data_IF_095407783801
#
_entry.id   IF_095407783801
#
_cell.length_a   1.000
_cell.length_b   1.000
_cell.length_c   1.000
_cell.angle_alpha   90.00
_cell.angle_beta   90.00
_cell.angle_gamma   90.00
#
_symmetry.space_group_name_H-M   'P 1'
#
loop_
_entity.id
_entity.type
_entity.pdbx_description
1 polymer ?
#
# COMPACT_ATOMS: atom_id res chain seq x y z
N UNK A 1 -17.57 70.76 19.01
CA UNK A 1 -17.83 70.23 17.31
C UNK A 1 -16.57 69.78 16.73
N UNK A 2 -17.17 68.73 15.87
CA UNK A 2 -16.36 67.57 15.31
C UNK A 2 -15.31 68.07 13.87
N UNK A 3 -14.34 67.72 13.47
CA UNK A 3 -13.75 66.55 13.59
C UNK A 3 -12.54 66.30 12.61
N UNK A 4 -11.38 66.03 13.29
CA UNK A 4 -10.52 64.66 12.05
C UNK A 4 -9.59 65.74 11.29
N UNK A 5 -8.23 65.50 11.39
CA UNK A 5 -7.20 64.90 10.43
C UNK A 5 -6.04 64.10 10.81
N UNK A 6 -5.76 63.00 10.98
CA UNK A 6 -4.85 62.16 11.50
C UNK A 6 -4.55 61.17 9.75
N UNK A 7 -3.97 61.79 8.88
CA UNK A 7 -3.48 61.30 7.71
C UNK A 7 -2.23 60.07 7.70
N UNK A 8 -1.55 59.79 8.44
CA UNK A 8 0.06 58.86 8.40
C UNK A 8 -0.26 57.82 7.22
N UNK A 9 0.06 58.04 6.08
CA UNK A 9 0.55 57.03 5.06
C UNK A 9 1.76 55.98 5.37
N UNK A 10 1.84 55.41 6.05
CA UNK A 10 2.69 54.07 6.37
C UNK A 10 2.59 52.64 5.16
N UNK A 11 3.21 53.20 3.90
CA UNK A 11 3.46 52.08 3.15
C UNK A 11 4.75 51.04 3.47
N UNK A 12 4.86 50.15 4.29
CA UNK A 12 5.83 49.42 3.96
C UNK A 12 5.84 48.09 2.99
N UNK A 13 6.02 48.36 1.91
CA UNK A 13 6.18 46.74 1.20
C UNK A 13 6.79 45.60 1.63
N UNK A 14 5.89 44.79 2.43
CA UNK A 14 6.40 43.27 2.82
C UNK A 14 7.14 42.87 1.33
N UNK A 15 8.19 43.00 0.71
CA UNK A 15 9.23 42.29 0.14
C UNK A 15 8.99 40.49 0.44
N UNK A 16 8.32 39.68 -0.17
CA UNK A 16 7.89 38.40 0.16
C UNK A 16 9.43 37.99 -0.64
N UNK A 17 9.86 37.27 0.16
CA UNK A 17 11.08 36.27 -0.04
C UNK A 17 10.51 35.04 0.07
N UNK A 18 10.38 34.27 -0.98
CA UNK A 18 10.08 33.01 -1.23
C UNK A 18 10.84 31.72 -0.14
N UNK A 19 10.48 31.75 0.99
CA UNK A 19 11.10 30.67 2.12
C UNK A 19 10.96 29.59 1.08
N UNK A 20 11.59 28.77 1.05
CA UNK A 20 11.44 27.60 0.76
C UNK A 20 10.39 26.89 1.69
N UNK A 21 9.67 25.67 1.08
CA UNK A 21 8.91 25.08 1.90
C UNK A 21 9.44 24.55 2.93
N UNK A 22 9.38 24.22 4.47
CA UNK A 22 9.57 23.80 5.36
C UNK A 22 9.07 22.43 5.20
N UNK A 23 9.84 21.14 4.75
CA UNK A 23 8.79 19.97 5.09
C UNK A 23 7.82 19.62 6.17
N UNK A 24 7.38 18.92 6.49
CA UNK A 24 5.86 19.07 7.35
C UNK A 24 6.55 18.25 8.45
N UNK A 25 5.81 17.69 9.42
CA UNK A 25 6.33 17.32 10.26
C UNK A 25 6.65 15.83 10.57
N UNK A 26 5.71 15.20 9.99
CA UNK A 26 5.32 13.97 9.62
C UNK A 26 6.75 13.37 8.58
N UNK A 27 7.34 14.58 7.55
CA UNK A 27 8.02 13.67 6.99
C UNK A 27 9.71 14.16 7.48
N UNK A 28 9.74 15.28 8.22
CA UNK A 28 10.84 15.50 9.26
C UNK A 28 11.10 14.53 10.31
N UNK A 29 9.51 13.64 10.81
CA UNK A 29 9.76 12.64 11.90
C UNK A 29 10.15 11.27 10.93
N UNK A 30 9.64 11.01 9.62
CA UNK A 30 10.12 10.01 8.91
C UNK A 30 11.85 10.37 8.85
N UNK A 31 12.50 10.91 8.14
CA UNK A 31 13.86 10.99 7.95
C UNK A 31 14.44 10.93 9.42
N UNK A 32 14.10 11.16 10.98
CA UNK A 32 14.56 11.11 11.92
C UNK A 32 14.45 9.65 12.01
N UNK A 33 13.41 9.18 11.94
CA UNK A 33 13.13 7.26 12.39
C UNK A 33 14.52 6.53 11.00
N UNK A 34 14.66 7.12 9.98
CA UNK A 34 15.73 6.37 9.03
C UNK A 34 16.35 6.37 9.44
N UNK A 35 17.25 7.49 9.99
CA UNK A 35 18.54 8.27 10.77
C UNK A 35 18.81 7.04 11.55
N UNK A 36 17.67 7.10 12.36
CA UNK A 36 18.03 6.35 14.01
C UNK A 36 18.01 4.54 13.90
N UNK A 37 17.52 4.27 12.41
CA UNK A 37 17.38 2.75 12.43
C UNK A 37 19.11 2.84 11.27
N UNK A 38 19.25 3.73 11.08
CA UNK A 38 20.53 2.97 10.19
C UNK A 38 21.74 2.69 11.69
N UNK A 39 21.90 3.01 12.75
CA UNK A 39 22.67 2.49 13.81
C UNK A 39 21.92 2.04 14.84
N UNK A 40 20.26 2.06 15.03
CA UNK A 40 19.50 1.06 16.06
C UNK A 40 18.62 0.01 15.89
N UNK A 41 18.73 -0.44 16.46
CA UNK A 41 17.38 -1.72 16.36
C UNK A 41 15.96 -0.48 16.38
N UNK A 42 14.92 -1.72 15.77
CA UNK A 42 13.54 -1.06 16.00
C UNK A 42 12.88 -0.60 17.14
N UNK A 43 13.05 -1.88 17.60
CA UNK A 43 12.86 -1.77 19.31
C UNK A 43 13.58 -0.50 19.79
N UNK A 44 14.80 -0.38 20.30
CA UNK A 44 15.48 0.50 20.86
C UNK A 44 15.13 2.01 20.55
N UNK A 45 14.61 2.26 19.49
CA UNK A 45 14.03 3.19 19.21
C UNK A 45 12.75 3.63 19.80
N UNK A 46 12.85 5.01 20.47
CA UNK A 46 11.43 5.41 21.25
C UNK A 46 10.87 6.62 20.76
N UNK A 47 9.50 6.90 20.36
CA UNK A 47 8.85 8.09 20.14
C UNK A 47 9.88 9.70 20.51
N UNK A 48 10.12 9.57 21.92
CA UNK A 48 11.08 10.46 22.21
C UNK A 48 12.35 10.62 21.56
N UNK A 49 12.96 9.69 21.33
CA UNK A 49 14.22 9.56 20.04
C UNK A 49 14.00 10.15 18.93
N UNK A 50 12.78 9.92 18.41
CA UNK A 50 12.20 10.63 17.43
C UNK A 50 12.15 11.96 17.13
N UNK A 51 11.52 12.39 17.86
CA UNK A 51 10.92 13.63 18.27
C UNK A 51 12.06 14.61 18.17
N UNK A 52 13.23 14.04 19.82
CA UNK A 52 14.21 14.74 19.51
C UNK A 52 15.79 14.89 18.30
N UNK A 53 15.24 13.81 17.61
CA UNK A 53 16.24 13.59 16.40
C UNK A 53 15.54 14.62 14.87
N UNK A 54 14.44 14.65 14.76
CA UNK A 54 13.21 15.39 14.27
C UNK A 54 13.37 16.77 14.59
N UNK A 55 14.01 17.69 15.84
CA UNK A 55 13.31 18.77 16.34
C UNK A 55 12.46 18.98 16.54
N UNK A 56 11.60 18.02 16.91
CA UNK A 56 10.26 18.73 17.25
C UNK A 56 9.90 18.05 18.86
N UNK A 57 9.46 19.32 19.32
CA UNK A 57 8.27 18.69 20.52
C UNK A 57 7.15 17.83 20.98
N UNK A 58 7.33 16.49 21.54
CA UNK A 58 6.68 15.46 21.62
C UNK A 58 5.18 15.32 21.26
N UNK A 59 4.62 16.65 21.19
CA UNK A 59 3.24 16.98 21.28
C UNK A 59 3.06 17.41 19.86
N UNK A 60 4.15 17.73 19.17
CA UNK A 60 3.36 18.29 17.59
C UNK A 60 3.87 16.73 17.02
N UNK A 61 4.77 15.82 17.08
CA UNK A 61 5.01 14.95 16.78
C UNK A 61 3.57 13.50 17.22
N UNK A 62 3.15 13.92 18.08
CA UNK A 62 2.02 13.11 18.37
C UNK A 62 0.64 13.56 17.75
N UNK A 63 0.87 15.11 17.36
CA UNK A 63 -0.03 15.03 15.82
C UNK A 63 0.40 15.09 14.73
N UNK A 64 1.35 14.88 13.87
CA UNK A 64 1.79 14.13 13.11
C UNK A 64 1.66 13.00 12.91
N UNK A 65 1.51 11.88 13.40
CA UNK A 65 2.09 10.75 13.93
C UNK A 65 1.18 10.10 14.95
N UNK A 66 0.42 8.70 14.93
CA UNK A 66 -0.12 7.88 16.11
C UNK A 66 0.74 7.27 16.45
N UNK A 67 2.06 6.72 15.73
CA UNK A 67 3.27 5.66 16.26
C UNK A 67 4.31 5.55 15.73
N UNK A 68 5.30 4.70 15.93
CA UNK A 68 6.42 4.32 14.84
C UNK A 68 6.01 3.48 13.84
N UNK A 69 5.11 2.59 13.40
CA UNK A 69 4.47 1.67 12.48
C UNK A 69 3.65 3.25 11.44
N UNK A 70 3.27 4.08 11.66
CA UNK A 70 2.87 4.88 10.96
C UNK A 70 3.74 5.70 9.81
N UNK A 71 4.79 5.91 11.06
CA UNK A 71 6.47 6.21 9.92
C UNK A 71 6.58 5.60 8.87
N UNK A 72 6.51 3.81 9.40
CA UNK A 72 7.37 3.19 8.15
C UNK A 72 5.95 3.38 7.18
N UNK A 73 4.92 2.98 7.23
CA UNK A 73 4.24 3.25 6.35
C UNK A 73 3.80 4.81 5.52
N UNK A 74 4.27 5.54 6.38
CA UNK A 74 4.55 7.34 5.60
C UNK A 74 5.71 7.20 4.63
N UNK A 75 6.78 6.47 4.87
CA UNK A 75 7.75 5.96 4.47
C UNK A 75 7.59 5.66 2.87
N UNK A 76 6.97 4.49 3.23
CA UNK A 76 6.73 3.64 2.06
C UNK A 76 5.73 4.56 1.01
N UNK A 77 4.95 5.21 1.21
CA UNK A 77 4.01 5.93 0.73
C UNK A 77 4.89 7.26 -0.20
N UNK A 78 5.65 7.71 0.23
CA UNK A 78 7.30 8.72 -0.06
C UNK A 78 7.87 7.90 -1.19
N UNK A 79 8.25 7.11 -0.85
CA UNK A 79 8.95 6.23 -2.11
C UNK A 79 7.90 6.15 -3.14
N UNK A 80 6.45 5.47 -2.95
CA UNK A 80 5.77 4.99 -3.62
C UNK A 80 5.31 6.21 -4.55
N UNK A 81 4.88 7.43 -3.83
CA UNK A 81 4.93 8.35 -4.74
C UNK A 81 5.81 9.07 -5.47
N UNK A 82 7.30 9.17 -5.06
CA UNK A 82 8.26 9.61 -5.92
C UNK A 82 8.20 8.30 -7.12
N UNK A 83 8.01 7.10 -7.26
CA UNK A 83 7.74 5.94 -8.45
C UNK A 83 6.40 6.47 -9.01
N UNK A 84 5.73 6.96 -8.79
CA UNK A 84 4.26 7.38 -9.29
C UNK A 84 4.58 8.91 -10.31
N UNK A 85 5.25 9.29 -9.74
CA UNK A 85 5.47 11.15 -10.22
C UNK A 85 7.06 10.78 -11.16
N UNK A 86 7.57 9.45 -10.89
CA UNK A 86 8.74 9.57 -11.76
C UNK A 86 8.12 8.44 -12.93
N UNK A 87 6.76 8.15 -12.91
CA UNK A 87 6.21 7.21 -14.11
C UNK A 87 6.73 7.97 -15.68
N UNK A 88 7.31 6.84 -16.67
CA UNK A 88 7.66 7.30 -17.76
C UNK A 88 6.07 6.74 -19.08
N UNK A 89 5.46 7.63 -18.76
CA UNK A 89 4.31 7.27 -20.05
C UNK A 89 4.94 6.46 -21.60
N UNK A 90 5.98 7.12 -22.18
CA UNK A 90 6.46 6.34 -23.11
C UNK A 90 6.58 4.81 -23.17
N UNK A 91 6.63 4.13 -21.97
CA UNK A 91 6.97 2.70 -21.97
C UNK A 91 5.01 2.17 -22.34
N UNK A 92 4.42 2.77 -22.32
CA UNK A 92 2.83 2.32 -22.32
C UNK A 92 2.71 0.94 -23.13
N UNK A 93 3.57 0.97 -24.60
CA UNK A 93 3.66 -0.48 -25.76
C UNK A 93 4.34 -1.35 -25.42
N UNK A 94 4.93 -1.07 -24.23
CA UNK A 94 5.63 -2.16 -23.45
C UNK A 94 4.78 -3.35 -22.82
N UNK A 95 5.11 -5.03 -22.86
CA UNK A 95 4.84 -5.44 -22.51
C UNK A 95 4.43 -4.91 -20.80
N UNK A 96 3.91 -5.84 -19.95
CA UNK A 96 3.09 -5.59 -18.44
C UNK A 96 4.52 -6.12 -17.85
N UNK A 97 5.12 -6.66 -18.26
CA UNK A 97 5.87 -7.53 -17.05
C UNK A 97 7.09 -6.60 -16.97
N UNK A 98 7.23 -5.84 -18.44
CA UNK A 98 8.69 -4.81 -18.70
C UNK A 98 8.34 -3.87 -17.95
N UNK A 99 7.08 -2.71 -18.16
CA UNK A 99 6.72 -2.06 -17.50
C UNK A 99 6.80 -2.16 -15.90
N UNK A 100 6.55 -3.40 -15.18
CA UNK A 100 6.77 -3.44 -14.28
C UNK A 100 8.06 -4.03 -13.50
N UNK A 101 9.09 -4.46 -13.95
CA UNK A 101 10.26 -4.09 -13.95
C UNK A 101 10.62 -3.22 -14.19
N UNK A 102 10.48 -1.80 -14.68
CA UNK A 102 10.56 -0.39 -14.72
C UNK A 102 10.47 0.12 -13.11
N UNK A 103 9.41 0.32 -13.33
CA UNK A 103 8.76 0.53 -11.78
C UNK A 103 9.22 -0.08 -10.57
N UNK A 104 10.03 -1.04 -10.80
CA UNK A 104 10.38 -1.79 -9.34
C UNK A 104 11.82 -1.36 -9.61
N UNK A 105 12.56 -1.02 -10.30
CA UNK A 105 14.03 -0.92 -10.59
C UNK A 105 13.82 0.29 -10.27
N UNK A 106 12.67 1.83 -10.57
CA UNK A 106 12.58 2.97 -9.93
C UNK A 106 12.79 3.27 -8.43
N UNK A 107 11.62 2.17 -8.21
CA UNK A 107 11.45 2.04 -6.58
C UNK A 107 13.13 1.82 -5.57
N UNK A 108 13.95 0.78 -6.20
CA UNK A 108 15.37 0.44 -5.68
C UNK A 108 15.76 1.87 -5.54
N UNK A 109 15.93 2.22 -6.86
CA UNK A 109 16.66 3.83 -7.10
C UNK A 109 16.42 4.37 -5.86
N UNK A 110 15.09 4.89 -5.70
CA UNK A 110 14.65 5.63 -4.10
C UNK A 110 14.09 5.45 -3.05
N UNK A 111 15.00 3.70 -2.99
CA UNK A 111 15.27 3.24 -1.63
C UNK A 111 16.83 3.24 -1.38
N UNK A 112 17.64 3.13 -2.32
CA UNK A 112 19.02 3.40 -2.19
C UNK A 112 19.57 4.19 -1.60
N UNK A 113 19.27 5.43 -1.12
CA UNK A 113 19.84 6.16 0.19
C UNK A 113 19.53 5.73 1.16
N UNK A 114 18.50 4.71 1.43
CA UNK A 114 18.00 4.08 2.79
C UNK A 114 18.58 2.74 3.28
N UNK A 115 19.44 2.53 2.48
CA UNK A 115 19.94 0.77 2.33
C UNK A 115 20.35 0.78 4.42
N UNK A 116 21.42 1.43 4.71
CA UNK A 116 21.53 1.45 6.08
C UNK A 116 19.94 0.72 7.32
N UNK A 117 19.03 1.71 7.24
CA UNK A 117 17.57 1.81 7.91
C UNK A 117 17.61 0.31 7.21
N UNK A 118 17.12 -0.31 5.87
CA UNK A 118 16.58 -0.68 5.67
C UNK A 118 17.31 -2.24 6.21
N UNK A 119 18.35 -2.30 5.98
CA UNK A 119 18.87 -3.52 6.25
C UNK A 119 18.92 -3.94 8.15
N UNK A 120 18.90 -2.67 8.77
CA UNK A 120 18.19 -3.18 10.17
C UNK A 120 17.13 -3.31 10.25
N UNK A 121 16.09 -2.67 9.48
CA UNK A 121 14.62 -2.92 9.79
C UNK A 121 14.61 -4.39 9.23
N UNK A 122 15.00 -4.86 8.37
CA UNK A 122 15.05 -6.53 7.87
C UNK A 122 15.71 -7.64 9.29
N UNK A 123 16.97 -7.00 9.70
CA UNK A 123 17.25 -7.79 11.05
C UNK A 123 16.59 -7.68 11.94
N UNK A 124 15.75 -6.68 12.26
CA UNK A 124 14.72 -6.67 13.09
C UNK A 124 13.50 -7.66 12.92
N UNK A 125 13.03 -7.52 11.74
CA UNK A 125 11.70 -8.64 11.01
C UNK A 125 11.88 -9.95 11.16
N UNK A 126 13.17 -10.04 11.24
CA UNK A 126 13.61 -11.36 11.20
C UNK A 126 12.97 -12.03 12.85
N UNK A 127 13.80 -11.24 13.75
CA UNK A 127 13.63 -11.44 15.31
C UNK A 127 12.19 -11.30 15.66
N UNK A 128 11.42 -10.27 15.22
CA UNK A 128 10.04 -9.86 15.32
C UNK A 128 8.61 -10.23 14.49
N UNK A 129 8.17 -11.01 14.70
CA UNK A 129 7.65 -11.36 13.71
C UNK A 129 6.14 -10.34 13.67
N UNK A 130 5.89 -9.71 14.60
CA UNK A 130 4.45 -8.98 14.54
C UNK A 130 5.08 -7.50 13.42
N UNK A 131 6.36 -7.36 13.84
CA UNK A 131 7.36 -6.24 12.64
C UNK A 131 7.12 -7.13 11.53
N UNK A 132 7.39 -8.19 11.24
CA UNK A 132 7.29 -8.56 10.12
C UNK A 132 6.09 -8.37 9.40
N UNK A 133 4.94 -9.41 10.33
CA UNK A 133 3.54 -8.54 9.51
C UNK A 133 3.22 -7.21 9.79
N UNK A 134 3.51 -6.57 10.40
CA UNK A 134 3.23 -5.17 10.10
C UNK A 134 3.86 -4.32 8.81
N UNK A 135 5.12 -4.68 8.48
CA UNK A 135 6.10 -4.41 7.19
C UNK A 135 5.53 -5.33 6.35
N UNK A 136 4.74 -6.53 6.27
CA UNK A 136 3.63 -7.01 5.47
C UNK A 136 2.67 -6.27 4.61
N UNK A 137 2.05 -5.64 5.28
CA UNK A 137 0.50 -5.30 5.41
C UNK A 137 1.24 -3.74 4.73
N UNK A 138 2.30 -3.09 5.32
CA UNK A 138 2.55 -2.10 4.69
C UNK A 138 2.92 -2.19 2.86
N UNK A 139 3.73 -3.21 3.00
CA UNK A 139 4.19 -3.75 1.70
C UNK A 139 3.21 -4.25 0.45
N UNK A 140 2.66 -4.92 0.84
CA UNK A 140 1.24 -5.52 -0.02
C UNK A 140 -0.06 -4.17 -0.61
N UNK A 141 0.27 -2.82 0.16
CA UNK A 141 -0.35 -1.94 -0.29
C UNK A 141 0.18 -1.19 -0.60
N UNK A 142 1.13 -0.90 -0.46
CA UNK A 142 2.39 -0.39 -1.71
C UNK A 142 2.58 -1.20 -3.01
N UNK A 143 2.94 -2.56 -2.94
CA UNK A 143 2.85 -3.13 -4.63
C UNK A 143 1.86 -3.01 -4.87
N UNK A 144 0.26 -2.56 -4.29
CA UNK A 144 -1.14 -2.23 -5.64
C UNK A 144 -0.44 -0.60 -6.04
N UNK A 145 -0.17 -0.15 -5.44
CA UNK A 145 0.59 1.20 -5.62
C UNK A 145 1.63 0.80 -7.18
N UNK A 146 2.52 0.05 -7.36
CA UNK A 146 3.24 -0.28 -7.59
C UNK A 146 2.75 -1.01 -9.39
N UNK A 147 1.84 -1.84 -8.85
CA UNK A 147 0.71 -2.69 -10.23
C UNK A 147 0.17 -1.41 -11.27
N UNK A 148 -0.39 -0.01 -9.91
CA UNK A 148 -1.08 1.00 -10.62
C UNK A 148 0.07 1.69 -11.50
N UNK A 149 1.04 1.74 -10.84
CA UNK A 149 2.37 2.36 -11.62
C UNK A 149 2.49 2.10 -13.13
N UNK A 150 2.14 0.35 -13.09
CA UNK A 150 2.56 -0.33 -14.08
C UNK A 150 1.48 -0.56 -15.16
N UNK A 151 0.49 -0.12 -15.07
CA UNK A 151 -0.62 -0.29 -15.43
C UNK A 151 -1.64 -1.14 -15.55
N UNK A 152 -0.80 -2.13 -14.19
CA UNK A 152 -1.85 -3.16 -14.38
C UNK A 152 -2.48 -3.18 -12.93
N UNK A 153 -3.93 -3.66 -13.72
CA UNK A 153 -4.70 -3.41 -12.56
C UNK A 153 -5.76 -4.94 -12.58
N UNK A 154 -5.81 -5.57 -11.60
CA UNK A 154 -6.66 -6.79 -11.11
C UNK A 154 -7.76 -6.48 -10.04
N UNK A 155 -9.10 -6.17 -10.40
CA UNK A 155 -10.11 -6.11 -9.24
C UNK A 155 -10.31 -7.25 -8.17
N UNK A 156 -10.11 -6.37 -7.33
CA UNK A 156 -11.07 -7.92 -6.15
C UNK A 156 -10.00 -8.80 -5.60
N UNK A 157 -10.35 -9.76 -5.01
CA UNK A 157 -9.69 -10.94 -4.21
C UNK A 157 -8.49 -11.73 -5.10
N UNK A 158 -8.69 -11.51 -6.37
CA UNK A 158 -7.22 -12.11 -7.02
C UNK A 158 -6.16 -10.59 -7.34
N UNK A 159 -6.83 -9.74 -7.37
CA UNK A 159 -5.83 -8.67 -6.96
C UNK A 159 -5.17 -8.52 -5.69
N UNK A 160 -5.62 -8.60 -4.96
CA UNK A 160 -5.11 -8.71 -3.43
C UNK A 160 -3.81 -9.94 -3.33
N UNK A 161 -4.11 -11.19 -4.02
CA UNK A 161 -3.13 -12.02 -4.18
C UNK A 161 -2.19 -12.02 -4.93
N UNK A 162 -2.61 -11.13 -6.29
CA UNK A 162 -1.23 -10.58 -6.70
C UNK A 162 0.02 -9.90 -6.07
N UNK A 163 -0.68 -8.84 -5.20
CA UNK A 163 -0.14 -7.86 -3.88
C UNK A 163 0.27 -8.46 -2.99
N UNK A 164 -0.31 -9.43 -2.60
CA UNK A 164 0.88 -9.88 -1.74
C UNK A 164 1.81 -11.36 -2.66
N UNK A 165 1.71 -11.76 -3.42
CA UNK A 165 3.12 -12.23 -4.46
C UNK A 165 4.01 -11.47 -4.85
N UNK A 166 3.29 -10.51 -5.11
CA UNK A 166 4.52 -9.53 -5.68
C UNK A 166 5.30 -8.64 -4.15
N UNK A 167 4.57 -8.82 -3.16
CA UNK A 167 5.44 -8.21 -1.85
C UNK A 167 6.57 -9.90 -1.30
N UNK A 168 5.98 -10.79 -1.35
CA UNK A 168 7.13 -11.71 -1.34
C UNK A 168 7.94 -11.43 -2.15
N UNK A 169 7.93 -11.82 -3.54
CA UNK A 169 8.88 -11.38 -4.54
C UNK A 169 9.86 -10.27 -4.22
N UNK A 170 8.99 -9.29 -4.21
CA UNK A 170 9.87 -8.04 -3.91
C UNK A 170 10.55 -7.92 -2.60
N UNK A 171 10.39 -8.43 -1.31
CA UNK A 171 11.12 -9.02 -0.44
C UNK A 171 12.11 -9.74 -0.72
N UNK A 172 12.27 -10.72 -1.63
CA UNK A 172 13.72 -11.69 -1.86
C UNK A 172 14.46 -11.09 -2.40
N UNK A 173 13.73 -9.53 -3.53
CA UNK A 173 14.57 -8.91 -4.45
C UNK A 173 15.59 -8.00 -3.75
N UNK A 174 14.58 -7.50 -2.59
CA UNK A 174 15.21 -6.30 -1.63
C UNK A 174 16.10 -6.98 -0.76
N UNK A 175 16.09 -8.17 -0.38
CA UNK A 175 17.15 -9.06 0.56
C UNK A 175 18.72 -8.89 -0.33
N UNK A 176 18.65 -9.07 -2.04
CA UNK A 176 20.02 -9.46 -2.60
C UNK A 176 20.15 -7.60 -2.91
N UNK A 177 19.18 -6.83 -3.07
CA UNK A 177 19.64 -5.25 -3.44
C UNK A 177 20.12 -5.19 -2.02
N UNK A 178 19.73 -5.49 -0.65
CA UNK A 178 20.72 -4.84 0.55
C UNK A 178 21.95 -5.34 0.45
N UNK A 179 22.18 -6.44 -0.03
CA UNK A 179 23.56 -6.86 0.43
C UNK A 179 24.90 -6.68 -1.44
N UNK A 180 24.01 -5.84 -1.99
CA UNK A 180 24.72 -5.39 -3.32
C UNK A 180 25.67 -3.92 -3.10
N UNK A 181 26.45 -3.81 -3.18
CA UNK A 181 27.38 -2.98 -2.99
C UNK A 181 27.78 -2.41 -4.54
N UNK A 182 27.65 -2.78 -5.99
CA UNK A 182 27.51 -2.54 -7.06
C UNK A 182 26.75 -1.70 -7.26
N UNK A 183 27.03 -0.26 -7.74
CA UNK A 183 25.87 0.66 -8.36
C UNK A 183 25.57 0.53 -9.31
N UNK A 184 25.79 -0.05 -10.00
CA UNK A 184 24.83 -1.41 -11.88
C UNK A 184 24.10 -2.14 -11.50
N UNK A 185 23.99 -2.26 -9.88
CA UNK A 185 23.09 -3.57 -9.26
C UNK A 185 22.87 -4.99 -10.39
N UNK A 186 23.91 -5.47 -10.97
CA UNK A 186 23.73 -6.79 -11.76
C UNK A 186 22.91 -7.71 -11.05
N UNK A 187 23.06 -8.21 -9.78
CA UNK A 187 22.94 -9.57 -9.06
C UNK A 187 21.28 -9.34 -8.73
N UNK A 188 20.87 -8.06 -8.12
CA UNK A 188 19.51 -7.46 -7.94
C UNK A 188 18.53 -7.53 -9.32
N UNK A 189 19.12 -6.97 -10.37
CA UNK A 189 18.86 -6.79 -11.81
C UNK A 189 18.12 -8.26 -11.86
N UNK A 190 19.07 -8.96 -12.03
CA UNK A 190 19.00 -10.92 -12.26
C UNK A 190 17.78 -11.33 -11.46
N UNK A 191 17.97 -10.97 -9.53
CA UNK A 191 16.83 -11.06 -8.95
C UNK A 191 15.78 -11.23 -8.96
N UNK A 192 15.58 -9.64 -10.03
CA UNK A 192 13.86 -9.06 -10.29
C UNK A 192 13.07 -9.77 -11.11
N UNK A 193 14.48 -9.80 -12.68
CA UNK A 193 13.99 -10.78 -13.59
C UNK A 193 13.25 -12.29 -13.26
N UNK A 194 14.02 -13.02 -12.80
CA UNK A 194 14.19 -14.08 -12.22
C UNK A 194 12.55 -14.45 -11.36
N UNK A 195 12.35 -13.52 -10.24
CA UNK A 195 10.79 -13.04 -9.84
C UNK A 195 9.61 -12.74 -10.43
N UNK A 196 9.93 -11.88 -11.24
CA UNK A 196 8.75 -11.56 -12.66
C UNK A 196 8.95 -12.75 -13.26
N UNK A 197 9.59 -13.77 -13.65
CA UNK A 197 9.06 -15.17 -14.44
C UNK A 197 8.25 -15.62 -13.90
N UNK A 198 9.25 -15.95 -12.64
CA UNK A 198 8.19 -16.59 -11.78
C UNK A 198 6.59 -16.22 -11.15
N UNK A 199 6.02 -14.83 -11.16
CA UNK A 199 5.43 -14.30 -10.95
C UNK A 199 4.52 -14.41 -12.26
N UNK A 200 4.77 -14.29 -13.59
CA UNK A 200 3.92 -14.72 -14.68
C UNK A 200 3.84 -16.14 -14.90
N UNK A 201 4.47 -17.34 -14.74
CA UNK A 201 4.39 -18.49 -14.88
C UNK A 201 3.23 -18.98 -13.72
N UNK A 202 3.23 -18.30 -12.73
CA UNK A 202 2.07 -18.68 -11.73
C UNK A 202 0.81 -18.74 -12.08
N UNK A 203 0.86 -17.10 -12.62
CA UNK A 203 -0.34 -16.37 -12.90
C UNK A 203 -1.22 -17.32 -14.35
N UNK A 204 0.08 -17.61 -15.14
CA UNK A 204 -0.32 -18.49 -16.23
C UNK A 204 -0.88 -19.55 -15.96
N UNK A 205 -0.50 -20.35 -15.18
CA UNK A 205 -0.90 -21.84 -14.60
C UNK A 205 -2.49 -21.74 -13.61
N UNK A 206 -2.45 -20.41 -12.86
CA UNK A 206 -3.62 -20.33 -12.58
C UNK A 206 -5.15 -20.01 -13.46
N UNK A 207 -4.65 -18.98 -14.34
CA UNK A 207 -5.71 -18.89 -15.54
C UNK A 207 -5.89 -20.12 -16.13
N UNK A 208 -5.09 -21.22 -16.59
CA UNK A 208 -5.17 -22.62 -16.59
C UNK A 208 -5.85 -23.45 -15.76
N UNK A 209 -5.69 -23.21 -14.51
CA UNK A 209 -6.63 -24.00 -13.96
C UNK A 209 -7.99 -23.54 -13.75
N UNK A 210 -8.56 -22.19 -13.99
CA UNK A 210 -9.39 -21.35 -13.92
C UNK A 210 -10.43 -21.70 -15.07
N UNK A 211 -9.20 -21.78 -16.30
CA UNK A 211 -10.21 -21.91 -17.88
C UNK A 211 -10.94 -23.59 -17.51
N UNK A 212 -9.94 -24.55 -16.58
CA UNK A 212 -10.22 -26.02 -16.46
C UNK A 212 -11.28 -26.71 -15.49
N UNK A 213 -11.17 -25.65 -14.52
CA UNK A 213 -12.62 -25.62 -13.62
C UNK A 213 -14.04 -24.97 -13.48
N UNK A 214 -13.79 -23.47 -14.50
CA UNK A 214 -15.13 -23.32 -15.05
C UNK A 214 -16.25 -24.12 -15.39
N UNK A 215 -15.98 -25.49 -16.20
CA UNK A 215 -17.05 -25.85 -16.45
C UNK A 215 -17.70 -26.52 -15.07
N UNK A 216 -17.00 -26.67 -13.97
CA UNK A 216 -17.76 -27.62 -12.89
C UNK A 216 -17.98 -26.48 -11.87
N UNK A 217 -17.31 -25.36 -11.66
CA UNK A 217 -17.53 -24.42 -11.05
C UNK A 217 -19.13 -24.02 -11.19
N UNK A 218 -19.19 -23.72 -12.63
CA UNK A 218 -20.90 -23.67 -13.11
C UNK A 218 -21.78 -24.85 -12.71
N UNK A 219 -21.27 -26.37 -13.03
CA UNK A 219 -22.09 -27.21 -12.60
C UNK A 219 -22.25 -26.84 -10.93
N UNK A 220 -21.58 -27.00 -10.09
CA UNK A 220 -21.83 -26.69 -8.65
C UNK A 220 -22.91 -25.63 -7.94
N UNK A 221 -22.52 -24.18 -8.68
CA UNK A 221 -23.15 -23.05 -8.59
C UNK A 221 -25.29 -23.44 -9.31
N UNK A 222 -25.10 -24.07 -10.44
CA UNK A 222 -26.06 -24.39 -10.91
C UNK A 222 -26.70 -25.78 -10.10
N UNK A 223 -26.12 -26.67 -9.22
CA UNK A 223 -26.63 -27.77 -8.40
C UNK A 223 -26.92 -27.66 -7.27
N UNK A 224 -26.36 -25.74 -6.49
CA UNK A 224 -26.76 -25.50 -5.42
C UNK A 224 -28.01 -24.42 -5.44
N UNK A 225 -28.29 -23.90 -6.52
CA UNK A 225 -29.17 -22.79 -6.89
C UNK A 225 -30.35 -24.15 -7.09
N UNK A 226 -30.67 -25.00 -7.45
CA UNK A 226 -31.50 -25.86 -7.77
C UNK A 226 -31.91 -26.88 -6.71
N UNK A 227 -31.18 -27.28 -5.27
CA UNK A 227 -31.34 -27.20 -4.26
C UNK A 227 -32.09 -26.02 -3.63
N UNK A 228 -31.83 -24.70 -3.77
CA UNK A 228 -32.28 -23.83 -2.86
C UNK A 228 -33.90 -23.46 -3.77
N UNK A 229 -33.83 -23.74 -5.02
CA UNK A 229 -35.37 -23.49 -5.08
C UNK A 229 -36.19 -24.90 -4.82
N UNK A 230 -35.81 -25.93 -5.19
CA UNK A 230 -37.14 -27.28 -4.33
C UNK A 230 -36.96 -27.26 -2.68
N UNK A 231 -36.12 -26.23 -2.45
CA UNK A 231 -36.80 -25.98 -0.79
C UNK A 231 -37.94 -25.12 -0.81
N UNK A 232 -37.86 -23.93 -1.22
CA UNK A 232 -39.17 -23.05 -1.67
C UNK A 232 -40.04 -23.27 -1.82
N UNK A 233 -40.25 -24.14 -3.28
CA UNK A 233 -41.10 -24.99 -3.76
C UNK A 233 -42.01 -26.03 -2.71
N UNK A 234 -41.45 -26.53 -2.31
CA UNK A 234 -42.39 -27.69 -0.60
C UNK A 234 -42.26 -27.05 0.92
N UNK A 235 -42.42 -25.62 0.78
CA UNK A 235 -42.98 -24.54 1.43
C UNK A 235 -44.36 -24.11 1.48
N UNK A 236 -44.39 -24.09 -0.02
CA UNK A 236 -45.78 -23.57 -0.21
C UNK A 236 -46.65 -24.43 -0.45
N UNK A 237 -46.68 -26.07 -0.52
CA UNK A 237 -47.31 -27.09 -0.66
C UNK A 237 -48.01 -27.49 0.93
N UNK A 238 -47.93 -26.71 2.14
CA UNK A 238 -48.27 -26.96 3.54
C UNK A 238 -48.96 -25.69 3.70
N UNK A 239 -49.60 -25.08 3.13
CA UNK A 239 -50.80 -23.82 4.00
C UNK A 239 -52.15 -24.26 4.51
N UNK A 240 -52.27 -24.42 5.93
CA UNK A 240 -53.38 -25.24 6.17
C UNK A 240 -54.66 -25.15 5.73
N UNK A 241 -55.86 -25.84 5.60
CA UNK A 241 -57.07 -26.01 5.43
C UNK A 241 -57.80 -25.42 7.03
N UNK A 242 -58.81 -24.83 7.26
CA UNK A 242 -59.62 -24.53 7.71
C UNK A 242 -60.02 -23.13 8.45
N UNK A 243 -60.01 -22.46 8.63
CA UNK A 243 -61.82 -22.39 8.69
C UNK A 243 -62.30 -20.51 8.79
N UNK A 244 -63.20 -19.91 8.46
CA UNK A 244 -64.38 -19.41 9.35
C UNK A 244 -64.75 -17.64 8.62
N UNK A 245 -64.86 -17.54 7.40
CA UNK A 245 -65.61 -16.06 7.05
C UNK A 245 -66.73 -16.31 7.37
N UNK A 246 -67.99 -15.80 8.51
CA UNK A 246 -69.08 -15.47 8.16
C UNK A 246 -69.09 -14.65 9.59
N UNK A 247 -69.66 -13.58 8.55
CA UNK A 247 -70.71 -12.53 8.98
C UNK A 247 -70.75 -11.04 9.12
N UNK A 248 -70.93 -10.76 7.54
CA UNK A 248 -71.40 -9.08 7.79
C UNK A 248 -73.14 -9.03 8.17
N UNK A 249 -73.43 -8.22 9.02
CA UNK A 249 -75.19 -7.53 9.22
C UNK A 249 -75.08 -5.66 8.34
N UNK A 250 -75.67 -5.43 7.79
CA UNK A 250 -76.21 -3.86 7.43
C UNK A 250 -77.24 -3.44 8.73
N UNK A 251 -77.01 -2.22 8.68
CA UNK A 251 -78.02 -1.42 9.22
C UNK A 251 -78.44 -0.74 10.91
#
# INVERSE_FOLDING_TARGET
MAPEAEGTAGKTGKSGRKATPRPDDRTMAVEALLGLLATRSYADISLTDIAEAAGLKPSALRQAVSGKSELLAAFAGQVDAAVLDGRDDSMFDQPPRDRLFDVLMTRLDALAPHKPALTQLRKDAMRDPALAMCLNGIAVRSQGWMLAAAGVSIPGIKGRLVQQGLAVSFARVLETFLEEEDESLPRTMAALDRELDRGEDWLRRLGAVERVTRPVACGLIKLAGKAMSRRKSRRSETGPDDAGEAAAQPV
#
